data_IF_978710468902
#
_entry.id   IF_978710468902
#
_cell.length_a   1.000
_cell.length_b   1.000
_cell.length_c   1.000
_cell.angle_alpha   90.00
_cell.angle_beta   90.00
_cell.angle_gamma   90.00
#
_symmetry.space_group_name_H-M   'P 1'
#
loop_
_entity.id
_entity.type
_entity.pdbx_description
1 polymer ?
#
# COMPACT_ATOMS: atom_id res chain seq x y z
N UNK A 1 9.93 60.80 -12.60
CA UNK A 1 9.40 59.36 -12.46
C UNK A 1 10.31 58.42 -11.63
N UNK A 2 9.72 58.16 -10.69
CA UNK A 2 10.39 57.41 -9.59
C UNK A 2 9.31 56.79 -8.56
N UNK A 3 8.23 56.47 -8.72
CA UNK A 3 7.04 55.92 -7.87
C UNK A 3 6.37 54.70 -8.46
N UNK A 4 6.56 54.59 -9.86
CA UNK A 4 5.47 53.26 -10.82
C UNK A 4 6.21 51.90 -10.40
N UNK A 5 7.44 51.65 -9.81
CA UNK A 5 8.19 50.77 -9.82
C UNK A 5 7.66 49.62 -8.50
N UNK A 6 7.49 50.56 -7.88
CA UNK A 6 7.46 50.13 -6.48
C UNK A 6 5.62 49.27 -6.07
N UNK A 7 4.98 49.67 -6.71
CA UNK A 7 3.66 48.66 -7.03
C UNK A 7 3.99 46.85 -7.70
N UNK A 8 4.64 47.30 -8.25
CA UNK A 8 5.04 45.44 -9.04
C UNK A 8 5.15 44.55 -8.28
N UNK A 9 6.10 44.75 -6.55
CA UNK A 9 6.75 44.04 -6.20
C UNK A 9 6.12 43.77 -4.80
N UNK A 10 4.84 44.30 -4.44
CA UNK A 10 4.05 43.63 -3.23
C UNK A 10 3.21 42.64 -3.87
N UNK A 11 2.74 42.78 -5.39
CA UNK A 11 2.31 41.86 -5.81
C UNK A 11 2.67 40.61 -5.54
N UNK A 12 3.83 40.14 -5.53
CA UNK A 12 4.23 38.43 -5.98
C UNK A 12 4.36 38.03 -4.31
N UNK A 13 4.52 39.07 -3.11
CA UNK A 13 4.20 38.50 -1.79
C UNK A 13 3.57 37.75 -1.49
N UNK A 14 1.69 37.98 -2.34
CA UNK A 14 0.55 37.25 -1.39
C UNK A 14 0.55 35.84 -2.17
N UNK A 15 1.39 35.54 -2.90
CA UNK A 15 0.91 34.05 -3.61
C UNK A 15 1.53 32.91 -2.88
N UNK A 16 2.42 33.28 -2.00
CA UNK A 16 3.40 32.22 -1.38
C UNK A 16 2.30 31.90 0.24
N UNK A 17 1.25 31.47 -0.19
CA UNK A 17 0.56 30.72 0.73
C UNK A 17 1.17 29.08 1.00
N UNK A 18 2.30 29.08 1.45
CA UNK A 18 2.16 27.69 1.66
C UNK A 18 1.71 27.06 2.50
N UNK A 19 0.39 26.43 2.18
CA UNK A 19 -0.65 25.86 2.45
C UNK A 19 0.59 24.54 3.04
N UNK A 20 0.15 24.69 4.45
CA UNK A 20 1.50 23.48 5.01
C UNK A 20 0.96 22.07 4.95
N UNK A 21 1.46 20.89 3.74
CA UNK A 21 0.80 20.21 3.87
C UNK A 21 0.49 19.15 4.88
N UNK A 22 -0.50 19.21 4.56
CA UNK A 22 -0.89 17.94 5.89
C UNK A 22 0.19 16.49 6.12
N UNK A 23 -0.16 16.20 7.19
CA UNK A 23 0.95 15.21 7.32
C UNK A 23 0.28 13.83 6.83
N UNK A 24 0.48 13.41 5.53
CA UNK A 24 -0.30 12.54 4.98
C UNK A 24 0.24 10.87 5.03
N UNK A 25 1.31 10.78 5.79
CA UNK A 25 1.59 9.77 6.54
C UNK A 25 0.77 8.82 7.54
N UNK A 26 -0.44 9.39 8.08
CA UNK A 26 -1.20 8.66 8.74
C UNK A 26 -1.77 7.25 8.38
N UNK A 27 -1.31 6.17 8.85
CA UNK A 27 -2.06 4.92 8.34
C UNK A 27 -3.45 5.02 9.36
N UNK A 28 -4.32 4.45 8.80
CA UNK A 28 -5.74 4.44 9.68
C UNK A 28 -5.95 2.88 9.36
N UNK A 29 -6.87 2.67 10.74
CA UNK A 29 -7.49 1.19 10.90
C UNK A 29 -7.98 1.38 10.31
N UNK A 30 -8.92 -0.18 10.10
CA UNK A 30 -9.97 -0.95 8.79
C UNK A 30 -11.28 0.12 9.50
N UNK A 31 -11.78 0.25 10.65
CA UNK A 31 -13.48 1.04 11.40
C UNK A 31 -13.06 2.53 11.19
N UNK A 32 -11.81 3.17 11.16
CA UNK A 32 -11.64 4.46 11.42
C UNK A 32 -12.06 5.33 10.36
N UNK A 33 -12.48 4.41 8.79
CA UNK A 33 -12.29 5.25 7.67
C UNK A 33 -14.04 4.75 7.19
N UNK A 34 -14.84 5.84 6.59
CA UNK A 34 -15.88 5.59 5.89
C UNK A 34 -15.76 4.57 4.31
N UNK A 35 -14.81 4.65 3.74
CA UNK A 35 -14.68 3.69 2.75
C UNK A 35 -13.25 2.84 2.80
N UNK A 36 -13.29 1.21 2.82
CA UNK A 36 -12.35 0.98 2.44
C UNK A 36 -11.68 0.72 1.35
N UNK A 37 -10.34 0.33 1.28
CA UNK A 37 -9.70 0.11 0.30
C UNK A 37 -10.14 -1.35 -0.78
N UNK A 38 -10.44 -1.37 -1.60
CA UNK A 38 -10.91 -2.63 -2.06
C UNK A 38 -9.95 -2.84 -3.36
N UNK A 39 -9.64 -4.36 -3.87
CA UNK A 39 -8.76 -4.72 -4.92
C UNK A 39 -9.50 -4.41 -6.32
N UNK A 40 -8.77 -4.51 -6.87
CA UNK A 40 -9.20 -3.91 -8.46
C UNK A 40 -10.34 -5.10 -8.86
N UNK A 41 -11.71 -4.63 -8.68
CA UNK A 41 -12.78 -5.56 -9.64
C UNK A 41 -13.12 -6.41 -8.17
N UNK A 42 -13.07 -6.25 -6.65
CA UNK A 42 -12.89 -6.30 -5.15
C UNK A 42 -12.28 -7.84 -4.87
N UNK A 43 -13.19 -8.63 -4.12
CA UNK A 43 -12.18 -9.70 -3.39
C UNK A 43 -12.26 -10.91 -4.23
N UNK A 44 -13.55 -11.41 -5.39
CA UNK A 44 -13.50 -12.50 -6.50
C UNK A 44 -12.51 -12.13 -6.95
N UNK A 45 -12.01 -10.94 -7.42
CA UNK A 45 -10.55 -10.65 -8.30
C UNK A 45 -9.24 -10.91 -7.86
N UNK A 46 -9.37 -10.68 -6.27
CA UNK A 46 -8.58 -11.08 -6.01
C UNK A 46 -7.63 -12.38 -5.32
N UNK A 47 -8.70 -13.09 -5.31
CA UNK A 47 -8.91 -14.44 -4.89
C UNK A 47 -8.45 -15.21 -6.37
N UNK A 48 -8.88 -14.58 -7.43
CA UNK A 48 -8.57 -15.14 -8.71
C UNK A 48 -7.40 -14.90 -8.91
N UNK A 49 -6.71 -13.87 -8.69
CA UNK A 49 -5.18 -13.41 -8.80
C UNK A 49 -4.44 -14.52 -8.06
N UNK A 50 -4.09 -14.58 -6.88
CA UNK A 50 -4.19 -15.03 -5.81
C UNK A 50 -3.49 -16.96 -6.16
N UNK A 51 -4.80 -17.46 -7.17
CA UNK A 51 -5.04 -18.64 -7.42
C UNK A 51 -4.07 -18.61 -8.42
N UNK A 52 -3.76 -17.79 -9.24
CA UNK A 52 -2.72 -18.08 -10.71
C UNK A 52 -0.99 -17.51 -9.70
N UNK A 53 -1.34 -16.68 -9.38
CA UNK A 53 0.14 -16.24 -8.60
C UNK A 53 1.06 -16.82 -7.59
N UNK A 54 0.38 -17.65 -6.53
CA UNK A 54 0.78 -18.40 -5.53
C UNK A 54 1.60 -19.74 -6.35
N UNK A 55 2.68 -20.10 -5.65
CA UNK A 55 3.56 -21.35 -6.28
C UNK A 55 3.46 -21.53 -5.17
N UNK A 56 3.19 -23.16 -4.88
CA UNK A 56 3.43 -24.15 -3.55
C UNK A 56 5.38 -24.41 -3.96
N UNK A 57 5.86 -23.63 -2.73
CA UNK A 57 7.11 -24.26 -2.73
C UNK A 57 7.45 -25.59 -2.61
N UNK A 58 8.60 -26.15 -3.39
CA UNK A 58 9.06 -27.40 -3.06
C UNK A 58 9.43 -28.17 -2.25
N UNK A 59 9.97 -27.21 -0.99
CA UNK A 59 10.42 -27.82 -0.14
C UNK A 59 9.08 -28.01 0.94
N UNK A 60 7.98 -27.52 1.08
CA UNK A 60 6.73 -27.24 1.69
C UNK A 60 6.32 -28.58 1.10
N UNK A 61 5.91 -28.70 -0.35
CA UNK A 61 5.91 -30.24 -1.06
C UNK A 61 6.20 -31.27 -0.38
N UNK A 62 7.77 -31.69 -0.32
CA UNK A 62 8.32 -32.68 -0.25
C UNK A 62 8.19 -32.94 1.22
N UNK A 63 7.47 -31.81 2.28
CA UNK A 63 7.70 -32.08 3.63
C UNK A 63 6.28 -32.22 4.25
N UNK A 64 5.41 -32.49 3.02
CA UNK A 64 3.97 -32.31 3.35
C UNK A 64 3.39 -31.70 4.43
N UNK A 65 4.01 -29.79 4.20
CA UNK A 65 3.45 -28.97 4.93
C UNK A 65 1.78 -28.63 4.62
N UNK A 66 1.21 -27.86 5.57
CA UNK A 66 0.23 -27.37 4.81
C UNK A 66 -0.25 -26.22 5.96
N UNK A 67 -1.32 -25.77 5.58
CA UNK A 67 -1.50 -24.45 6.83
C UNK A 67 -1.89 -23.18 6.19
N UNK A 68 -1.83 -21.93 7.34
CA UNK A 68 -1.71 -20.82 6.88
C UNK A 68 -1.01 -19.66 7.48
N UNK A 69 -0.93 -18.95 6.13
CA UNK A 69 0.27 -18.21 6.36
C UNK A 69 -0.62 -16.58 6.89
N UNK A 70 -0.50 -15.88 7.79
CA UNK A 70 -1.20 -14.64 8.25
C UNK A 70 -0.33 -13.76 8.34
N UNK A 71 -1.09 -12.46 7.52
CA UNK A 71 -0.15 -11.24 7.25
C UNK A 71 -0.49 -9.89 7.41
N UNK A 72 0.05 -9.07 7.83
CA UNK A 72 -0.34 -7.75 8.03
C UNK A 72 0.04 -6.99 6.41
N UNK A 73 -0.24 -5.76 6.07
CA UNK A 73 0.51 -4.77 5.13
C UNK A 73 -0.36 -3.40 5.35
N UNK A 74 -0.23 -2.49 4.87
CA UNK A 74 -0.41 -1.52 4.32
C UNK A 74 -0.87 -1.08 3.20
N UNK A 75 -1.84 -0.21 2.36
CA UNK A 75 -2.86 -0.19 1.40
C UNK A 75 -2.53 1.34 1.65
N UNK A 76 -1.90 1.71 0.33
CA UNK A 76 -1.22 3.00 0.47
C UNK A 76 -2.56 3.81 -0.50
N UNK A 77 -2.31 5.38 -0.81
CA UNK A 77 -3.58 5.63 -1.42
C UNK A 77 -3.50 5.61 -3.01
N UNK A 78 -2.69 5.16 -3.53
CA UNK A 78 -2.68 4.86 -4.92
C UNK A 78 -2.18 2.70 -5.17
N UNK A 79 -3.21 2.54 -4.14
CA UNK A 79 -2.99 1.32 -4.08
C UNK A 79 -2.28 0.20 -3.45
N UNK A 80 -1.12 0.62 -3.80
CA UNK A 80 0.43 0.21 -3.54
C UNK A 80 0.45 -0.62 -2.17
N UNK A 81 1.09 -1.75 -2.10
CA UNK A 81 1.10 -2.71 -0.83
C UNK A 81 2.60 -2.75 -0.24
N UNK A 82 2.56 -1.59 1.20
CA UNK A 82 3.70 -1.49 1.83
C UNK A 82 3.55 -2.37 3.11
N UNK A 83 4.62 -1.92 3.50
CA UNK A 83 4.84 -2.64 5.50
C UNK A 83 4.43 -4.21 5.42
N UNK A 84 4.51 -4.87 4.35
CA UNK A 84 4.03 -6.62 4.27
C UNK A 84 4.89 -7.11 5.72
N UNK A 85 3.88 -7.77 6.93
CA UNK A 85 4.60 -8.29 7.66
C UNK A 85 3.88 -10.08 7.72
N UNK A 86 4.59 -10.65 7.89
CA UNK A 86 4.11 -11.61 8.32
C UNK A 86 4.04 -11.88 10.38
N UNK A 87 2.55 -12.13 9.96
CA UNK A 87 1.95 -12.17 12.19
C UNK A 87 2.45 -13.99 12.13
N UNK A 88 2.11 -15.10 11.30
CA UNK A 88 2.32 -16.07 11.90
C UNK A 88 2.77 -17.40 10.63
N UNK A 89 4.20 -17.51 10.91
CA UNK A 89 4.40 -18.14 10.40
C UNK A 89 4.18 -19.63 9.84
N UNK A 90 4.09 -20.08 9.16
CA UNK A 90 3.69 -21.76 8.73
C UNK A 90 5.15 -22.27 7.95
N UNK A 91 6.44 -21.45 7.39
CA UNK A 91 7.58 -21.82 7.12
C UNK A 91 8.17 -22.92 5.61
N UNK A 92 8.86 -23.24 5.55
CA UNK A 92 9.00 -24.61 4.16
C UNK A 92 9.19 -23.73 2.97
N UNK A 93 9.54 -21.90 3.01
CA UNK A 93 9.32 -21.12 1.90
C UNK A 93 8.00 -20.81 1.55
N UNK A 94 6.43 -21.00 2.07
CA UNK A 94 5.11 -20.22 1.99
C UNK A 94 5.08 -18.85 2.23
N UNK A 95 5.81 -18.27 3.63
CA UNK A 95 5.78 -17.10 3.61
C UNK A 95 6.60 -15.74 2.83
N UNK A 96 7.40 -16.31 2.44
CA UNK A 96 8.59 -15.62 1.62
C UNK A 96 7.48 -16.15 0.21
N UNK A 97 6.67 -16.91 -0.42
CA UNK A 97 6.14 -16.97 -1.54
C UNK A 97 5.20 -16.07 -1.12
N UNK A 98 3.76 -16.12 -0.42
CA UNK A 98 3.21 -15.13 -0.02
C UNK A 98 3.65 -13.76 0.23
N UNK A 99 4.62 -13.38 0.30
CA UNK A 99 4.85 -11.95 0.50
C UNK A 99 5.33 -11.54 -0.50
N UNK A 100 6.07 -12.28 -1.83
CA UNK A 100 6.20 -12.30 -3.11
C UNK A 100 5.14 -12.00 -3.71
N UNK A 101 4.10 -12.69 -3.58
CA UNK A 101 3.04 -12.55 -4.48
C UNK A 101 2.33 -11.33 -4.27
N UNK A 102 2.15 -10.97 -3.18
CA UNK A 102 1.67 -9.70 -2.55
C UNK A 102 2.58 -8.51 -3.01
N UNK A 103 3.68 -8.13 -3.19
CA UNK A 103 4.69 -7.27 -3.61
C UNK A 103 4.57 -7.17 -5.15
N UNK A 104 3.95 -8.98 -6.24
CA UNK A 104 3.75 -8.51 -7.57
C UNK A 104 1.96 -8.03 -7.40
N UNK A 105 1.20 -7.79 -6.64
CA UNK A 105 -0.09 -7.30 -6.73
C UNK A 105 -0.25 -6.27 -7.66
N UNK A 106 -1.16 -6.36 -8.06
CA UNK A 106 -1.58 -4.73 -8.74
C UNK A 106 -1.87 -4.37 -8.03
N UNK A 107 -2.18 -2.72 -8.15
CA UNK A 107 -2.64 -2.08 -6.93
C UNK A 107 -4.04 -1.60 -7.84
#
# INVERSE_FOLDING_TARGET
>A
MRKLFFLALMGIAMCVNIAKAQNTDRVYDFVSVDKQPEFPGGFKKFYDYLAKAIKYPEPAKRNNVEGRVFLSFIVEKNGALTDIIVIRKLGSGTDEEAIRVLKSSPA
#
